data_IF_775162188288
#
_entry.id   IF_775162188288
#
_cell.length_a   1.000
_cell.length_b   1.000
_cell.length_c   1.000
_cell.angle_alpha   90.00
_cell.angle_beta   90.00
_cell.angle_gamma   90.00
#
_symmetry.space_group_name_H-M   'P 1'
#
loop_
_entity.id
_entity.type
_entity.pdbx_description
1 polymer ?
#
# COMPACT_ATOMS: atom_id res chain seq x y z
N UNK A 1 -6.94 -27.77 4.53
CA UNK A 1 -6.89 -27.63 5.76
C UNK A 1 -7.18 -25.87 5.74
N UNK A 2 -8.38 -25.52 6.34
CA UNK A 2 -9.00 -24.07 6.32
C UNK A 2 -7.95 -23.31 7.63
N UNK A 3 -8.43 -24.70 8.66
CA UNK A 3 -8.37 -24.21 10.12
C UNK A 3 -6.66 -23.04 9.86
N UNK A 4 -5.87 -23.60 9.18
CA UNK A 4 -4.03 -23.05 8.91
C UNK A 4 -4.53 -21.77 8.56
N UNK A 5 -5.02 -21.55 7.51
CA UNK A 5 -5.44 -20.04 7.10
C UNK A 5 -5.85 -19.21 7.99
N UNK A 6 -7.43 -19.87 8.54
CA UNK A 6 -7.87 -18.86 10.16
C UNK A 6 -6.85 -18.42 10.95
N UNK A 7 -5.90 -19.45 11.75
CA UNK A 7 -4.57 -18.65 12.37
C UNK A 7 -4.02 -17.46 12.11
N UNK A 8 -3.90 -17.17 11.16
CA UNK A 8 -2.97 -16.24 10.29
C UNK A 8 -3.50 -14.87 10.00
N UNK A 9 -4.81 -14.85 9.55
CA UNK A 9 -5.57 -13.82 9.76
C UNK A 9 -5.67 -12.64 11.43
N UNK A 10 -5.70 -13.99 11.69
CA UNK A 10 -5.26 -13.56 13.79
C UNK A 10 -4.45 -12.76 13.69
N UNK A 11 -3.57 -12.07 13.28
CA UNK A 11 -1.83 -11.95 13.16
C UNK A 11 -1.97 -10.13 13.35
N UNK A 12 -3.39 -9.44 13.31
CA UNK A 12 -2.91 -7.90 13.33
C UNK A 12 -4.37 -7.25 13.77
N UNK A 13 -4.55 -6.80 14.51
CA UNK A 13 -5.40 -6.02 15.51
C UNK A 13 -6.18 -5.05 14.08
N UNK A 14 -7.47 -4.49 14.52
CA UNK A 14 -8.19 -3.62 13.52
C UNK A 14 -7.50 -2.52 13.27
N UNK A 15 -7.52 -1.94 14.56
CA UNK A 15 -6.68 -0.70 14.66
C UNK A 15 -5.47 -0.28 13.96
N UNK A 16 -3.92 -1.90 13.86
CA UNK A 16 -3.53 -1.68 12.77
C UNK A 16 -3.85 -2.18 11.48
N UNK A 17 -4.83 -2.77 11.18
CA UNK A 17 -5.72 -2.76 10.17
C UNK A 17 -6.22 -1.48 9.35
N UNK A 18 -6.46 -0.65 9.94
CA UNK A 18 -6.77 1.05 9.69
C UNK A 18 -6.04 2.07 9.39
N UNK A 19 -4.49 1.60 10.38
CA UNK A 19 -3.39 2.64 10.05
C UNK A 19 -2.34 1.76 9.07
N UNK A 20 -2.74 0.56 8.60
CA UNK A 20 -1.67 -0.36 7.66
C UNK A 20 -1.73 -0.28 6.36
N UNK A 21 -2.09 1.63 5.58
CA UNK A 21 -2.14 1.62 4.28
C UNK A 21 -0.72 2.17 4.45
N UNK A 22 -0.51 3.16 5.23
CA UNK A 22 0.44 4.07 5.16
C UNK A 22 1.94 3.44 5.82
N UNK A 23 2.63 2.54 6.26
CA UNK A 23 4.03 2.42 6.83
C UNK A 23 4.88 1.43 6.26
N UNK A 24 4.19 -0.22 6.35
CA UNK A 24 5.44 -0.99 6.53
C UNK A 24 4.65 -2.28 5.33
N UNK A 25 5.85 -2.79 4.90
CA UNK A 25 5.86 -4.09 4.01
C UNK A 25 5.66 -5.06 4.75
N UNK A 26 5.69 -5.27 6.23
CA UNK A 26 5.90 -5.98 7.00
C UNK A 26 4.10 -7.08 7.04
N UNK A 27 3.47 -5.48 7.11
CA UNK A 27 1.79 -5.78 7.62
C UNK A 27 1.22 -6.23 6.24
N UNK A 28 1.91 -5.28 5.15
CA UNK A 28 1.18 -5.86 4.14
C UNK A 28 0.96 -7.40 3.52
N UNK A 29 2.34 -8.06 4.01
CA UNK A 29 2.33 -9.49 3.68
C UNK A 29 1.88 -10.30 4.71
N UNK A 30 1.55 -9.85 5.76
CA UNK A 30 1.51 -10.91 6.98
C UNK A 30 0.08 -10.69 7.40
N UNK A 31 -0.77 -9.60 6.92
CA UNK A 31 -2.22 -9.56 7.11
C UNK A 31 -3.30 -8.86 6.19
N UNK A 32 -2.63 -9.05 4.72
CA UNK A 32 -3.71 -9.40 3.60
C UNK A 32 -4.63 -10.86 4.00
N UNK A 33 -6.13 -10.77 4.23
CA UNK A 33 -7.11 -11.32 4.48
C UNK A 33 -6.52 -12.42 3.22
N UNK A 34 -6.08 -13.56 3.52
CA UNK A 34 -5.65 -14.71 2.92
C UNK A 34 -5.71 -15.14 1.47
N UNK A 35 -5.12 -14.15 0.69
CA UNK A 35 -5.84 -14.16 -0.96
C UNK A 35 -4.42 -14.99 -1.70
N UNK A 36 -5.49 -16.38 -2.28
CA UNK A 36 -5.23 -17.27 -2.74
C UNK A 36 -4.09 -17.36 -3.44
N UNK A 37 -4.24 -16.23 -4.51
CA UNK A 37 -3.31 -15.56 -5.80
C UNK A 37 -1.97 -15.26 -5.26
N UNK A 38 -1.94 -15.17 -3.62
CA UNK A 38 -0.60 -14.09 -3.26
C UNK A 38 0.37 -15.47 -2.36
N UNK A 39 -0.56 -16.32 -1.43
CA UNK A 39 0.23 -17.47 -1.04
C UNK A 39 1.24 -18.17 -1.66
N UNK A 40 1.32 -18.47 -3.09
CA UNK A 40 2.39 -18.95 -4.04
C UNK A 40 3.29 -18.31 -3.84
N UNK A 41 3.46 -17.01 -3.60
CA UNK A 41 4.49 -15.45 -3.77
C UNK A 41 5.33 -15.19 -2.63
N UNK A 42 4.27 -15.53 -1.63
CA UNK A 42 4.54 -14.94 -0.23
C UNK A 42 6.52 -15.51 0.12
N UNK A 43 6.90 -16.82 -0.26
CA UNK A 43 8.26 -17.39 -0.05
C UNK A 43 9.19 -15.79 -0.66
N UNK A 44 9.14 -15.72 -1.56
CA UNK A 44 9.74 -14.77 -2.14
C UNK A 44 9.74 -13.23 -1.69
N UNK A 45 8.28 -12.93 -1.70
CA UNK A 45 7.96 -11.67 -1.19
C UNK A 45 8.67 -10.91 0.56
N UNK A 46 8.70 -12.29 0.96
CA UNK A 46 9.28 -12.05 2.62
C UNK A 46 11.05 -12.25 2.59
N UNK A 47 11.74 -12.09 1.07
CA UNK A 47 12.94 -12.19 1.42
C UNK A 47 13.21 -11.02 1.05
N UNK A 48 12.48 -10.73 -0.11
CA UNK A 48 12.41 -9.58 -0.96
C UNK A 48 11.78 -7.53 -0.21
N UNK A 49 11.26 -8.09 1.21
CA UNK A 49 10.90 -7.47 2.02
C UNK A 49 11.62 -6.36 2.64
N UNK A 50 12.71 -7.02 3.19
CA UNK A 50 13.67 -6.41 4.17
C UNK A 50 14.44 -4.87 2.96
N UNK A 51 14.65 -5.78 2.00
CA UNK A 51 15.74 -4.53 1.04
C UNK A 51 14.62 -3.50 0.36
N UNK A 52 13.24 -4.45 0.02
CA UNK A 52 12.09 -3.01 -0.38
C UNK A 52 11.93 -2.10 0.93
N UNK A 53 12.04 -2.06 2.16
CA UNK A 53 11.70 -1.32 3.43
C UNK A 53 12.69 -0.53 3.13
N UNK A 54 13.67 -0.88 3.33
CA UNK A 54 15.36 0.11 3.52
C UNK A 54 14.91 1.45 2.18
N UNK A 55 15.10 0.65 0.88
CA UNK A 55 14.57 1.62 -0.55
C UNK A 55 13.53 2.13 -0.57
N UNK A 56 12.28 1.86 -0.05
CA UNK A 56 10.99 3.03 -0.06
C UNK A 56 11.15 3.59 1.35
N UNK A 57 11.04 3.72 2.21
CA UNK A 57 11.65 4.47 3.38
C UNK A 57 11.84 5.57 3.08
N UNK A 58 13.28 5.47 2.57
CA UNK A 58 14.38 6.19 1.85
C UNK A 58 13.65 7.41 1.06
N UNK A 59 13.40 6.67 -0.32
CA UNK A 59 12.66 7.06 -1.23
C UNK A 59 11.17 8.09 -0.94
N UNK A 60 10.10 7.83 0.00
CA UNK A 60 9.10 8.20 0.44
C UNK A 60 9.47 9.16 1.60
N UNK A 61 9.49 8.24 3.07
CA UNK A 61 9.45 9.15 3.75
C UNK A 61 10.41 10.28 4.41
N UNK A 62 11.22 10.43 3.60
CA UNK A 62 12.30 11.57 3.98
C UNK A 62 12.15 12.52 2.40
N UNK A 63 11.82 11.91 1.56
CA UNK A 63 11.08 12.99 0.83
C UNK A 63 9.70 14.19 1.36
N UNK A 64 8.73 13.39 1.84
CA UNK A 64 7.40 13.84 1.77
C UNK A 64 7.65 14.51 3.68
N UNK A 65 8.52 14.54 4.63
CA UNK A 65 8.71 14.62 6.22
C UNK A 65 8.12 15.65 6.13
N UNK A 66 6.92 15.36 7.16
CA UNK A 66 5.95 16.25 7.75
C UNK A 66 6.85 16.48 8.93
N UNK A 67 6.89 17.91 9.12
CA UNK A 67 7.10 19.05 10.39
C UNK A 67 6.04 19.26 11.16
N UNK A 68 6.16 19.36 12.30
CA UNK A 68 5.24 19.49 13.43
C UNK A 68 4.61 21.12 13.38
N UNK A 69 5.00 22.17 12.64
CA UNK A 69 4.91 23.67 12.55
C UNK A 69 4.11 23.57 11.42
N UNK A 70 4.22 22.38 10.06
CA UNK A 70 3.24 22.47 8.90
C UNK A 70 1.70 22.71 9.56
N UNK A 71 1.29 23.67 8.41
CA UNK A 71 0.00 23.60 8.71
C UNK A 71 -0.95 22.66 8.83
N UNK A 72 -2.33 22.61 8.97
CA UNK A 72 -3.13 21.51 8.99
C UNK A 72 -3.09 20.42 8.01
N UNK A 73 -3.54 21.46 6.65
CA UNK A 73 -3.73 20.91 5.53
C UNK A 73 -2.54 20.88 4.42
N UNK A 74 -0.99 21.55 5.12
CA UNK A 74 -0.11 21.01 4.47
C UNK A 74 0.36 19.61 5.22
N UNK A 75 0.47 19.49 6.20
CA UNK A 75 0.67 17.97 6.94
C UNK A 75 -0.27 16.84 6.13
N UNK A 76 -1.74 16.89 6.28
CA UNK A 76 -2.47 16.33 5.27
C UNK A 76 -1.88 15.83 3.77
N UNK A 77 -1.46 16.81 3.14
CA UNK A 77 -0.96 16.60 1.93
C UNK A 77 0.12 15.49 1.61
N UNK A 78 1.02 15.90 2.60
CA UNK A 78 2.58 15.27 2.62
C UNK A 78 2.23 14.18 3.30
N UNK A 79 1.34 13.77 3.76
CA UNK A 79 0.99 12.21 4.45
C UNK A 79 0.27 11.64 3.04
N UNK A 80 -0.41 12.06 2.01
CA UNK A 80 -0.94 11.17 0.97
C UNK A 80 0.13 11.37 0.33
N UNK A 81 0.79 12.37 -0.15
CA UNK A 81 2.06 11.75 -1.03
C UNK A 81 3.49 10.80 -0.34
N UNK A 82 3.17 10.80 1.25
CA UNK A 82 3.61 9.71 1.28
C UNK A 82 3.29 8.25 0.93
N UNK A 83 2.17 8.38 1.15
CA UNK A 83 1.53 6.93 1.10
C UNK A 83 1.22 6.62 -0.37
N UNK A 84 0.96 7.64 -1.48
CA UNK A 84 0.97 7.24 -2.72
C UNK A 84 2.45 6.86 -3.43
N UNK A 85 3.12 7.18 -2.56
CA UNK A 85 4.55 7.22 -3.32
C UNK A 85 4.92 5.96 -2.57
N UNK A 86 4.88 5.36 -1.15
CA UNK A 86 5.11 4.32 -0.73
C UNK A 86 4.70 3.05 -1.51
N UNK A 87 2.82 3.16 -1.24
CA UNK A 87 2.46 2.39 -2.37
C UNK A 87 3.11 1.71 -3.47
N UNK A 88 3.32 3.06 -4.26
CA UNK A 88 3.75 2.58 -5.78
C UNK A 88 5.24 2.25 -5.58
N UNK A 89 6.13 2.67 -4.66
CA UNK A 89 7.51 2.11 -4.29
C UNK A 89 7.61 0.52 -4.42
N UNK A 90 6.71 0.71 -3.03
CA UNK A 90 6.63 -1.14 -2.50
C UNK A 90 5.93 -2.45 -3.75
N UNK A 91 5.29 -1.96 -4.57
CA UNK A 91 4.88 -2.35 -5.65
C UNK A 91 6.35 -3.04 -6.79
N UNK A 92 6.38 -1.81 -7.07
CA UNK A 92 8.06 -1.50 -7.91
C UNK A 92 8.97 -2.49 -7.75
N UNK A 93 9.35 -2.63 -6.13
CA UNK A 93 10.35 -2.74 -5.63
C UNK A 93 10.51 -4.69 -5.30
N UNK A 94 9.20 -5.03 -5.38
CA UNK A 94 8.57 -6.40 -5.23
C UNK A 94 8.70 -6.97 -6.14
N UNK A 95 7.78 -6.29 -7.39
CA UNK A 95 8.03 -7.09 -8.65
C UNK A 95 9.11 -7.14 -9.66
N UNK A 96 10.19 -6.24 -8.98
CA UNK A 96 11.52 -6.30 -9.46
C UNK A 96 12.48 -7.72 -9.04
N UNK A 97 12.42 -8.23 -8.10
CA UNK A 97 12.55 -9.31 -7.25
C UNK A 97 11.57 -10.55 -7.41
N UNK A 98 10.63 -10.45 -7.55
CA UNK A 98 9.52 -10.96 -7.78
C UNK A 98 8.77 -10.80 -8.68
N UNK A 99 8.63 -10.54 -10.15
CA UNK A 99 8.12 -10.95 -10.81
C UNK A 99 6.91 -11.32 -11.11
N UNK A 100 6.76 -12.61 -11.10
CA UNK A 100 5.43 -13.60 -11.09
C UNK A 100 4.31 -13.26 -10.00
N UNK A 101 4.78 -12.63 -9.35
CA UNK A 101 4.14 -12.02 -8.04
C UNK A 101 3.09 -10.76 -8.34
N UNK A 102 3.65 -10.50 -9.96
CA UNK A 102 3.04 -8.77 -10.60
C UNK A 102 1.44 -8.52 -10.09
N UNK A 103 0.80 -9.79 -11.00
CA UNK A 103 -0.52 -9.30 -10.94
C UNK A 103 -1.50 -9.97 -9.92
N UNK A 104 -0.64 -11.04 -8.91
CA UNK A 104 -1.55 -11.16 -7.54
C UNK A 104 -0.96 -9.55 -7.27
N UNK A 105 -0.08 -9.06 -6.50
CA UNK A 105 0.15 -7.64 -5.87
C UNK A 105 -0.83 -6.52 -6.67
N UNK A 106 -0.76 -6.27 -7.92
CA UNK A 106 -1.63 -5.59 -8.49
C UNK A 106 -3.11 -5.52 -8.41
N UNK A 107 -3.60 -6.79 -8.27
CA UNK A 107 -5.16 -7.39 -8.09
C UNK A 107 -5.23 -6.72 -6.49
N UNK A 108 -4.61 -7.51 -5.57
CA UNK A 108 -4.77 -6.75 -4.06
C UNK A 108 -5.06 -5.62 -4.04
N UNK A 109 -3.68 -4.66 -4.24
CA UNK A 109 -3.58 -2.84 -3.86
C UNK A 109 -4.58 -2.29 -4.95
N UNK A 110 -5.07 -2.73 -5.53
CA UNK A 110 -6.34 -2.37 -6.54
C UNK A 110 -7.52 -2.31 -5.67
N UNK A 111 -7.78 -3.96 -5.61
CA UNK A 111 -8.90 -4.22 -4.61
C UNK A 111 -8.70 -3.45 -3.13
N UNK A 112 -7.97 -3.60 -3.05
CA UNK A 112 -7.66 -2.14 -1.73
C UNK A 112 -8.21 -1.14 -1.74
N UNK A 113 -7.50 -0.65 -2.19
CA UNK A 113 -7.84 1.02 -2.90
C UNK A 113 -9.43 1.00 -2.97
N UNK A 114 -9.83 0.38 -4.12
CA UNK A 114 -11.15 0.38 -4.29
C UNK A 114 -12.28 -0.01 -3.16
N UNK A 115 -11.76 -1.06 -2.05
CA UNK A 115 -12.47 -1.32 -0.60
C UNK A 115 -12.63 0.24 -0.26
N UNK A 116 -11.55 0.51 0.35
CA UNK A 116 -11.51 1.71 1.45
C UNK A 116 -12.11 2.81 0.77
N UNK A 117 -12.26 3.43 -0.90
CA UNK A 117 -12.58 4.26 -1.51
C UNK A 117 -14.41 4.13 -1.32
N UNK A 118 -15.09 2.82 -1.22
CA UNK A 118 -16.17 2.95 -1.19
C UNK A 118 -16.64 2.90 0.51
N UNK A 119 -15.73 2.98 1.19
CA UNK A 119 -16.07 3.34 2.85
C UNK A 119 -16.13 4.95 2.93
N UNK A 120 -15.54 5.97 2.15
CA UNK A 120 -15.25 7.36 2.02
C UNK A 120 -17.01 7.88 2.16
N UNK A 121 -17.35 8.73 2.90
CA UNK A 121 -18.43 9.53 2.88
C UNK A 121 -18.06 10.99 1.29
N UNK A 122 -19.22 10.57 0.26
CA UNK A 122 -18.68 11.69 -0.86
C UNK A 122 -18.45 13.04 -0.27
N UNK A 123 -19.54 13.76 0.37
CA UNK A 123 -19.23 15.06 1.19
C UNK A 123 -17.41 15.12 1.72
N UNK A 124 -17.10 13.67 1.82
CA UNK A 124 -15.48 13.44 2.48
C UNK A 124 -14.73 13.82 1.61
N UNK A 125 -15.09 12.70 0.50
CA UNK A 125 -14.01 12.79 -0.57
C UNK A 125 -13.86 14.07 -1.39
N UNK A 126 -15.75 14.69 -1.21
CA UNK A 126 -14.86 15.99 -2.36
C UNK A 126 -14.30 17.17 -1.66
N UNK A 127 -14.04 17.35 -0.45
CA UNK A 127 -13.30 18.00 0.97
C UNK A 127 -12.13 17.79 0.67
N UNK A 128 -11.66 16.46 0.81
CA UNK A 128 -10.17 16.31 0.34
C UNK A 128 -9.46 16.74 -0.41
N UNK A 129 -7.83 17.15 0.02
CA UNK A 129 -6.87 17.82 -0.90
C UNK A 129 -7.01 16.61 -2.25
N UNK A 130 -6.37 17.19 -3.55
CA UNK A 130 -6.29 16.50 -4.83
C UNK A 130 -5.27 15.34 -4.18
N UNK A 131 -4.35 15.74 -3.50
CA UNK A 131 -3.59 14.51 -3.36
C UNK A 131 -3.88 13.42 -2.34
N UNK A 132 -4.84 13.67 -1.74
CA UNK A 132 -5.12 12.50 -0.44
C UNK A 132 -6.94 11.50 -1.54
N UNK A 133 -7.46 12.80 -2.53
CA UNK A 133 -8.53 11.99 -3.55
C UNK A 133 -7.66 10.83 -4.37
N UNK A 134 -6.07 11.52 -4.94
CA UNK A 134 -5.45 10.39 -5.70
C UNK A 134 -5.21 9.25 -4.89
N UNK A 135 -4.76 8.87 -3.80
CA UNK A 135 -4.65 7.61 -2.82
C UNK A 135 -5.78 6.51 -3.05
N UNK A 136 -7.17 7.31 -3.22
CA UNK A 136 -8.15 6.44 -3.32
C UNK A 136 -9.08 6.35 -4.79
N UNK A 137 -8.24 7.00 -5.58
CA UNK A 137 -8.67 6.73 -6.93
C UNK A 137 -7.77 5.53 -7.82
N UNK A 138 -8.79 4.65 -7.83
CA UNK A 138 -8.26 3.42 -8.31
C UNK A 138 -7.44 3.53 -9.54
N UNK A 139 -7.94 3.98 -10.83
CA UNK A 139 -6.89 4.47 -12.11
C UNK A 139 -5.93 5.39 -11.85
N UNK A 140 -5.55 5.95 -11.37
CA UNK A 140 -4.67 6.68 -10.74
C UNK A 140 -3.58 5.90 -10.47
N UNK A 141 -4.06 5.29 -8.92
CA UNK A 141 -2.92 4.36 -8.29
C UNK A 141 -2.50 3.29 -8.74
N UNK A 142 -3.74 2.45 -10.11
CA UNK A 142 -2.99 1.41 -11.15
C UNK A 142 -2.32 1.98 -12.07
N UNK A 143 -2.43 3.20 -12.49
CA UNK A 143 -1.36 4.13 -13.66
C UNK A 143 0.12 4.12 -12.54
N UNK A 144 -0.20 4.72 -11.72
CA UNK A 144 1.23 4.97 -11.19
C UNK A 144 2.02 3.42 -10.79
N UNK A 145 1.37 2.95 -10.44
CA UNK A 145 2.00 1.51 -10.13
C UNK A 145 2.55 0.48 -11.40
N UNK A 146 1.75 1.10 -12.52
CA UNK A 146 2.40 0.22 -13.94
C UNK A 146 3.41 1.35 -14.17
N UNK A 147 4.00 2.46 -14.05
CA UNK A 147 4.43 3.86 -15.19
C UNK A 147 5.73 2.86 -14.57
N UNK A 148 6.62 2.92 -16.13
CA UNK A 148 7.91 2.30 -16.46
C UNK A 148 8.51 1.03 -16.48
N UNK A 149 7.24 0.35 -16.70
CA UNK A 149 7.23 -1.53 -16.30
C UNK A 149 6.87 -1.62 -17.91
N UNK A 150 6.63 -0.91 -18.70
CA UNK A 150 6.23 -1.03 -20.16
C UNK A 150 7.51 -0.84 -20.73
N UNK A 151 8.71 -1.98 -20.90
CA UNK A 151 9.98 -2.44 -22.14
C UNK A 151 9.27 -3.38 -22.37
#
# INVERSE_FOLDING_TARGET
MLETGAFCARKCEKEDMEKFHQYTTFYRIHCVDYEEDLEPHLPCLRKAAKDADSVCKDKCHNKYKIEKKDEKEKQEKKGCLTLECSTVCYFQEFIEECPEAKDALLKLNVGQIHTIALTIHPISFERMTQECRNVHDTDHMKKRMLEGLDN
#
